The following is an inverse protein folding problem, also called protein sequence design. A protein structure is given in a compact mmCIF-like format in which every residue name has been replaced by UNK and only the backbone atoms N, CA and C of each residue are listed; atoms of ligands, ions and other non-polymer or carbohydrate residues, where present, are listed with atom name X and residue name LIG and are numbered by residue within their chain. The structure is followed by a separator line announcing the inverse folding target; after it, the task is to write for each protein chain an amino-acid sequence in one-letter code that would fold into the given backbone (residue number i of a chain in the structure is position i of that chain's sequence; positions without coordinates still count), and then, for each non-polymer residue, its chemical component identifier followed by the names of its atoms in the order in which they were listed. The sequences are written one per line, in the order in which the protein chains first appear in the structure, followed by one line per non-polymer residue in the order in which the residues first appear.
data_IF_552447177628
#
_entry.id   IF_552447177628
#
_cell.length_a   1.000
_cell.length_b   1.000
_cell.length_c   1.000
_cell.angle_alpha   90.00
_cell.angle_beta   90.00
_cell.angle_gamma   90.00
#
_symmetry.space_group_name_H-M   'P 1'
#
loop_
_entity.id
_entity.type
_entity.pdbx_description
1 polymer ?
#
# COMPACT_ATOMS: atom_id res chain seq x y z
N UNK A 1 -21.05 14.78 -11.31
CA UNK A 1 -19.94 14.51 -9.87
C UNK A 1 -19.51 16.12 -9.72
N UNK A 2 -19.20 16.00 -8.67
CA UNK A 2 -18.73 16.83 -7.51
C UNK A 2 -17.35 17.61 -8.67
N UNK A 3 -16.39 16.85 -8.61
CA UNK A 3 -15.18 16.66 -8.83
C UNK A 3 -14.77 15.78 -10.20
N UNK A 4 -14.13 16.11 -10.96
CA UNK A 4 -13.52 15.27 -12.46
C UNK A 4 -12.04 14.51 -11.34
N UNK A 5 -12.55 12.72 -10.82
CA UNK A 5 -12.00 11.74 -9.98
C UNK A 5 -10.33 11.77 -11.08
N UNK A 6 -10.46 11.39 -12.29
CA UNK A 6 -9.44 11.11 -12.78
C UNK A 6 -7.77 12.47 -13.13
N UNK A 7 -8.86 13.34 -13.54
CA UNK A 7 -7.68 14.96 -13.13
C UNK A 7 -7.67 15.00 -11.39
N UNK A 8 -8.23 14.63 -10.74
CA UNK A 8 -7.57 14.76 -9.40
C UNK A 8 -6.54 13.31 -8.97
N UNK A 9 -6.97 12.44 -10.13
CA UNK A 9 -5.20 11.30 -9.80
C UNK A 9 -6.41 10.38 -9.02
N UNK A 10 -8.05 9.79 -9.06
CA UNK A 10 -8.33 8.78 -8.55
C UNK A 10 -9.25 8.10 -9.92
N UNK A 11 -9.26 6.96 -9.38
CA UNK A 11 -10.45 5.67 -10.23
C UNK A 11 -11.49 5.47 -8.87
N UNK A 12 -12.67 5.63 -9.79
CA UNK A 12 -13.63 5.60 -8.81
C UNK A 12 -14.01 3.77 -9.11
N UNK A 13 -13.07 2.73 -7.95
CA UNK A 13 -13.79 1.54 -8.34
C UNK A 13 -15.17 0.84 -7.98
N UNK A 14 -15.89 1.75 -7.11
CA UNK A 14 -17.59 1.26 -6.60
C UNK A 14 -18.09 2.41 -6.29
N UNK A 15 -19.47 2.69 -6.60
CA UNK A 15 -20.17 3.46 -5.79
C UNK A 15 -21.16 2.54 -5.18
N UNK A 16 -21.67 2.08 -4.00
CA UNK A 16 -22.31 1.93 -3.34
C UNK A 16 -23.50 2.37 -2.64
N UNK A 17 -24.49 1.73 -1.89
CA UNK A 17 -25.75 2.52 -1.54
C UNK A 17 -25.59 2.01 -0.34
N UNK A 18 -24.95 1.20 0.75
CA UNK A 18 -24.86 1.05 2.50
C UNK A 18 -23.47 0.63 3.06
N UNK A 19 -23.43 1.05 4.12
CA UNK A 19 -22.04 0.13 4.68
C UNK A 19 -21.44 -0.97 4.18
N UNK A 20 -22.92 -1.74 4.38
CA UNK A 20 -22.52 -3.49 4.70
C UNK A 20 -21.96 -4.01 3.22
N UNK A 21 -22.26 -2.87 2.21
CA UNK A 21 -21.92 -3.53 1.02
C UNK A 21 -20.36 -2.88 0.52
N UNK A 22 -20.22 -1.55 1.66
CA UNK A 22 -19.08 -1.30 1.28
C UNK A 22 -17.94 -2.25 1.99
N UNK A 23 -18.32 -2.53 3.54
CA UNK A 23 -17.09 -3.58 4.07
C UNK A 23 -17.33 -4.93 2.88
N UNK A 24 -18.68 -5.45 2.69
CA UNK A 24 -17.91 -6.61 1.18
C UNK A 24 -16.79 -6.15 0.33
N UNK A 25 -17.26 -5.08 -0.18
CA UNK A 25 -16.24 -4.48 -0.82
C UNK A 25 -14.71 -4.83 -0.90
N UNK A 26 -14.41 -3.51 0.46
CA UNK A 26 -13.14 -4.16 1.15
C UNK A 26 -13.07 -5.27 1.45
N UNK A 27 -13.28 -6.08 1.99
CA UNK A 27 -13.06 -7.31 2.50
C UNK A 27 -12.58 -8.73 0.82
N UNK A 28 -12.47 -7.85 -0.15
CA UNK A 28 -12.54 -8.22 -1.22
C UNK A 28 -11.38 -8.09 -2.52
N UNK A 29 -11.53 -6.87 -2.11
CA UNK A 29 -10.45 -5.92 -3.23
C UNK A 29 -9.96 -4.98 -2.73
N UNK A 30 -8.54 -4.84 -2.50
CA UNK A 30 -8.02 -3.43 -2.17
C UNK A 30 -8.93 -2.44 -2.32
N UNK A 31 -8.86 -1.07 -1.30
CA UNK A 31 -9.04 0.33 -1.86
C UNK A 31 -8.03 1.27 -1.33
N UNK A 32 -7.59 2.29 -1.86
CA UNK A 32 -7.25 3.14 -1.55
C UNK A 32 -7.87 4.31 -0.76
N UNK A 33 -8.56 4.61 -0.79
CA UNK A 33 -9.25 5.44 -0.08
C UNK A 33 -10.88 5.58 -0.31
N UNK A 34 -11.69 5.68 0.96
CA UNK A 34 -13.31 5.49 1.01
C UNK A 34 -13.74 6.83 1.83
N UNK A 35 -14.57 6.94 0.70
CA UNK A 35 -15.65 8.39 1.30
C UNK A 35 -17.38 8.15 1.57
N UNK A 36 -17.48 8.63 2.38
CA UNK A 36 -18.59 7.80 2.97
C UNK A 36 -19.89 8.72 3.92
N UNK A 37 -21.02 8.70 3.75
CA UNK A 37 -21.68 9.39 4.49
C UNK A 37 -21.98 8.80 5.65
N UNK A 38 -22.12 9.96 6.85
CA UNK A 38 -22.38 9.20 8.62
C UNK A 38 -23.42 8.23 8.24
N UNK A 39 -24.53 8.85 7.79
CA UNK A 39 -25.73 8.49 7.42
C UNK A 39 -25.90 7.24 6.31
N UNK A 40 -25.82 5.79 6.70
CA UNK A 40 -26.77 5.43 5.31
C UNK A 40 -27.31 4.09 5.95
N UNK A 41 -27.92 3.38 5.00
CA UNK A 41 -28.91 2.53 5.46
C UNK A 41 -28.31 0.63 6.09
N UNK A 42 -28.66 -0.10 6.85
CA UNK A 42 -27.77 -0.98 7.17
C UNK A 42 -26.83 -0.73 8.07
N UNK A 43 -25.65 -0.39 7.81
CA UNK A 43 -24.47 0.13 8.72
C UNK A 43 -24.16 1.57 7.83
N UNK A 44 -23.60 2.13 9.32
CA UNK A 44 -23.29 3.55 9.03
C UNK A 44 -22.03 3.99 8.62
N UNK A 45 -21.75 4.78 7.99
CA UNK A 45 -20.01 5.06 7.54
C UNK A 45 -19.25 5.02 8.68
N UNK A 46 -19.57 5.07 9.61
CA UNK A 46 -18.62 5.72 11.39
C UNK A 46 -19.01 3.92 11.90
N UNK A 47 -19.55 3.56 11.62
CA UNK A 47 -19.85 1.41 12.05
C UNK A 47 -19.35 0.63 10.60
N UNK A 48 -19.12 1.25 9.38
CA UNK A 48 -17.86 0.72 8.51
C UNK A 48 -16.12 1.03 8.93
N UNK A 49 -16.14 2.68 9.34
CA UNK A 49 -14.57 2.30 9.77
C UNK A 49 -14.31 1.83 10.97
N UNK A 50 -14.86 2.33 12.10
CA UNK A 50 -14.64 1.04 13.11
C UNK A 50 -14.37 -0.25 12.88
N UNK A 51 -15.37 -1.08 11.81
CA UNK A 51 -15.44 -2.17 11.39
C UNK A 51 -14.10 -2.83 11.30
N UNK A 52 -13.90 -1.57 9.93
CA UNK A 52 -12.62 -1.91 9.00
C UNK A 52 -11.73 -1.72 10.03
N UNK A 53 -11.05 -0.61 11.07
CA UNK A 53 -9.94 -0.45 11.79
C UNK A 53 -10.03 -1.46 12.79
N UNK A 54 -10.80 -2.33 13.55
CA UNK A 54 -10.55 -3.30 14.87
C UNK A 54 -10.38 -4.49 13.88
N UNK A 55 -11.32 -4.91 12.99
CA UNK A 55 -10.83 -5.92 12.53
C UNK A 55 -9.34 -5.97 11.16
N UNK A 56 -9.13 -5.14 11.22
CA UNK A 56 -7.39 -4.55 10.57
C UNK A 56 -8.02 -4.97 8.74
N UNK A 57 -8.98 -4.97 8.35
CA UNK A 57 -9.26 -5.31 7.24
C UNK A 57 -8.33 -4.95 5.93
N UNK A 58 -8.13 -3.33 6.34
CA UNK A 58 -7.66 -2.47 5.24
C UNK A 58 -7.27 -1.12 5.78
N UNK A 59 -6.16 -0.66 5.13
CA UNK A 59 -5.25 0.66 5.79
C UNK A 59 -6.03 2.10 4.56
N UNK A 60 -6.98 1.95 3.84
CA UNK A 60 -7.96 2.75 3.17
C UNK A 60 -8.15 3.74 4.16
N UNK A 61 -7.63 4.81 3.60
CA UNK A 61 -8.45 6.50 3.90
C UNK A 61 -9.53 6.47 3.98
N UNK A 62 -10.25 7.14 5.32
CA UNK A 62 -11.86 7.42 5.26
C UNK A 62 -11.70 8.83 5.27
N UNK A 63 -12.73 9.51 4.88
CA UNK A 63 -13.37 10.72 4.60
C UNK A 63 -14.97 10.55 4.65
N UNK A 64 -14.93 11.02 5.88
CA UNK A 64 -16.46 11.20 6.60
C UNK A 64 -17.54 12.38 5.58
N UNK A 65 -18.60 12.21 5.52
CA UNK A 65 -19.56 13.33 4.95
C UNK A 65 -20.93 13.40 5.92
N UNK A 66 -20.91 14.79 6.51
CA UNK A 66 -22.16 14.31 7.39
C UNK A 66 -22.86 15.78 7.36
N UNK A 67 -24.07 15.62 7.03
CA UNK A 67 -25.42 16.37 7.06
C UNK A 67 -25.66 17.52 8.02
N UNK A 68 -24.93 16.48 9.54
CA UNK A 68 -25.35 17.42 11.32
C UNK A 68 -24.33 17.72 11.27
N UNK A 69 -23.90 18.58 12.06
CA UNK A 69 -22.45 19.14 12.76
C UNK A 69 -22.47 18.53 14.44
N UNK A 70 -23.06 17.53 14.08
CA UNK A 70 -22.93 16.71 15.96
C UNK A 70 -21.14 16.58 15.90
N UNK A 71 -20.39 17.25 17.33
CA UNK A 71 -19.27 16.77 17.47
C UNK A 71 -18.99 15.18 17.84
N UNK A 72 -20.03 14.90 18.43
CA UNK A 72 -20.13 13.43 18.92
C UNK A 72 -19.46 12.17 17.34
N UNK A 73 -19.97 12.29 16.07
CA UNK A 73 -19.52 12.07 15.69
C UNK A 73 -18.21 12.39 14.80
N UNK A 74 -18.07 13.16 14.81
CA UNK A 74 -16.44 14.06 14.49
C UNK A 74 -15.51 13.24 15.11
N UNK A 75 -15.69 13.47 16.95
CA UNK A 75 -14.84 12.97 17.47
C UNK A 75 -14.66 11.29 17.25
N UNK A 76 -15.42 10.53 17.04
CA UNK A 76 -15.55 9.04 16.75
C UNK A 76 -14.77 8.63 15.42
N UNK A 77 -15.24 9.69 14.65
CA UNK A 77 -14.47 9.80 13.30
C UNK A 77 -12.93 9.46 13.48
N UNK A 78 -12.91 10.79 13.82
CA UNK A 78 -11.26 11.47 14.13
C UNK A 78 -10.71 9.68 15.32
N UNK A 79 -11.08 9.26 16.40
CA UNK A 79 -10.66 8.18 17.34
C UNK A 79 -10.05 7.30 16.45
N UNK A 80 -11.13 6.67 15.49
CA UNK A 80 -10.73 5.59 14.42
C UNK A 80 -9.91 5.93 13.23
N UNK A 81 -9.28 7.00 12.60
CA UNK A 81 -8.21 7.55 12.25
C UNK A 81 -9.09 7.80 11.04
N UNK A 82 -9.82 8.64 10.91
CA UNK A 82 -10.55 9.28 9.63
C UNK A 82 -9.76 10.24 9.57
N UNK A 83 -9.55 10.77 8.00
CA UNK A 83 -8.41 11.65 7.53
C UNK A 83 -8.90 12.79 7.37
N UNK A 84 -10.44 13.25 7.12
CA UNK A 84 -10.91 14.45 7.34
C UNK A 84 -12.40 13.99 7.72
N UNK A 85 -13.27 14.80 8.03
CA UNK A 85 -14.59 15.23 8.22
C UNK A 85 -15.27 16.38 7.73
N UNK A 86 -16.61 15.89 6.07
CA UNK A 86 -16.94 17.38 5.61
C UNK A 86 -18.29 17.25 6.38
N UNK A 87 -18.63 18.89 6.39
CA UNK A 87 -19.79 19.10 6.54
C UNK A 87 -20.61 19.27 5.17
N UNK A 88 -22.16 18.68 5.20
CA UNK A 88 -22.88 18.76 3.24
C UNK A 88 -23.28 20.26 3.88
N UNK A 89 -22.95 21.12 2.72
CA UNK A 89 -22.70 20.59 1.33
C UNK A 89 -21.75 20.36 0.97
N UNK A 90 -20.89 19.69 0.33
CA UNK A 90 -19.43 19.69 0.30
C UNK A 90 -19.31 20.29 -0.90
N UNK A 91 -18.15 21.29 -0.56
CA UNK A 91 -17.64 22.02 -1.30
C UNK A 91 -16.58 21.55 -2.30
N UNK A 92 -16.51 21.76 -3.56
CA UNK A 92 -15.13 20.66 -4.50
C UNK A 92 -13.94 21.62 -3.79
N UNK A 93 -13.53 22.44 -3.77
CA UNK A 93 -11.89 23.22 -2.90
C UNK A 93 -12.16 22.37 -1.91
N UNK A 94 -12.82 22.15 -1.08
CA UNK A 94 -12.76 21.36 0.36
C UNK A 94 -12.03 20.02 -0.33
N UNK A 95 -13.09 19.04 -1.19
CA UNK A 95 -13.19 17.94 -1.11
C UNK A 95 -11.30 17.77 -1.97
N UNK A 96 -11.08 18.35 -3.08
CA UNK A 96 -9.86 18.53 -3.65
C UNK A 96 -8.52 18.69 -2.85
N UNK A 97 -8.81 19.50 -1.83
CA UNK A 97 -8.02 20.18 -0.70
C UNK A 97 -7.18 18.71 0.04
N UNK A 98 -8.53 18.12 0.46
CA UNK A 98 -8.49 16.82 1.18
C UNK A 98 -7.64 15.77 0.68
N UNK A 99 -8.20 15.24 -0.89
CA UNK A 99 -7.41 14.72 -1.64
C UNK A 99 -5.67 14.91 -2.02
N UNK A 100 -5.49 16.48 -2.57
CA UNK A 100 -3.94 16.49 -2.27
C UNK A 100 -3.38 15.94 -1.17
N UNK A 101 -3.86 16.21 -0.29
CA UNK A 101 -3.18 15.74 1.20
C UNK A 101 -3.12 14.65 1.14
N UNK A 102 -4.27 13.87 1.71
CA UNK A 102 -4.09 12.23 1.56
C UNK A 102 -3.14 11.83 0.34
N UNK A 103 -3.43 12.36 -0.85
CA UNK A 103 -2.13 12.03 -2.16
C UNK A 103 -0.62 11.88 -1.68
N UNK A 104 -0.38 13.03 -0.92
CA UNK A 104 1.46 13.35 -0.44
C UNK A 104 1.57 12.62 0.73
N UNK A 105 0.11 12.08 1.80
CA UNK A 105 0.88 11.35 3.13
C UNK A 105 0.82 9.71 2.11
N UNK A 106 -0.12 9.37 1.49
CA UNK A 106 0.22 7.82 0.80
C UNK A 106 1.68 8.11 -0.17
N UNK A 107 1.79 8.53 -0.53
CA UNK A 107 2.98 8.35 -2.13
C UNK A 107 4.53 8.58 -0.73
N UNK A 108 4.48 9.32 0.53
CA UNK A 108 5.36 9.68 1.48
C UNK A 108 5.80 8.19 2.25
N UNK A 109 4.34 7.42 2.18
CA UNK A 109 4.59 6.03 3.47
C UNK A 109 4.66 5.11 2.12
N UNK A 110 4.23 4.97 0.75
CA UNK A 110 4.68 4.28 -0.22
C UNK A 110 6.36 4.36 -0.51
N UNK A 111 7.38 5.16 -0.47
CA UNK A 111 8.64 5.75 -0.28
C UNK A 111 9.46 5.28 0.82
N UNK A 112 8.54 5.79 1.89
CA UNK A 112 9.25 5.09 3.17
C UNK A 112 9.72 3.86 2.79
N UNK A 113 8.46 2.84 2.61
CA UNK A 113 8.75 1.71 2.22
C UNK A 113 9.28 0.98 1.10
N UNK A 114 9.71 1.65 0.68
CA UNK A 114 10.16 1.09 -0.61
C UNK A 114 11.80 1.49 0.06
N UNK A 115 12.22 2.40 0.58
CA UNK A 115 13.11 3.09 1.08
C UNK A 115 13.81 2.15 2.20
N UNK A 116 12.92 1.44 2.68
CA UNK A 116 13.05 0.44 3.75
C UNK A 116 13.39 -1.13 3.60
N UNK A 117 12.60 -1.38 2.29
CA UNK A 117 12.77 -2.81 1.42
C UNK A 117 14.42 -2.70 1.15
N UNK A 118 14.73 -1.27 0.20
CA UNK A 118 16.05 -1.18 -0.30
C UNK A 118 17.17 -1.41 0.62
N UNK A 119 16.76 -0.72 1.98
CA UNK A 119 17.83 -1.14 2.59
C UNK A 119 18.01 -2.67 3.61
N UNK A 120 16.47 -2.95 3.46
CA UNK A 120 17.00 -4.56 3.76
C UNK A 120 17.40 -5.27 2.71
N UNK A 121 17.71 -5.25 2.13
CA UNK A 121 17.86 -6.22 0.88
C UNK A 121 19.90 -5.46 0.67
N UNK A 122 19.66 -4.50 0.75
CA UNK A 122 21.78 -3.70 0.60
C UNK A 122 22.13 -4.32 2.01
N UNK A 123 21.94 -4.04 3.25
CA UNK A 123 21.73 -5.20 4.19
C UNK A 123 22.07 -6.55 3.73
N UNK A 124 21.38 -7.32 3.39
CA UNK A 124 21.41 -8.91 3.06
C UNK A 124 22.42 -9.27 2.07
N UNK A 125 22.52 -8.41 1.10
CA UNK A 125 23.17 -8.78 0.10
C UNK A 125 24.91 -8.56 0.38
N UNK A 126 24.93 -7.42 1.38
CA UNK A 126 26.50 -7.05 2.07
C UNK A 126 26.87 -8.10 2.85
N UNK A 127 26.18 -8.91 3.57
CA UNK A 127 26.08 -10.10 4.23
C UNK A 127 26.55 -11.47 3.61
N UNK A 128 25.80 -11.56 2.79
CA UNK A 128 26.07 -12.54 1.54
C UNK A 128 27.28 -12.48 0.59
N UNK A 129 27.75 -11.33 0.64
CA UNK A 129 29.32 -11.13 -0.15
C UNK A 129 30.38 -11.09 0.82
N UNK A 130 30.33 -11.18 2.37
CA UNK A 130 31.43 -11.51 3.30
C UNK A 130 31.33 -9.70 3.73
N UNK A 131 30.70 -8.57 3.61
CA UNK A 131 31.12 -7.30 4.12
C UNK A 131 30.26 -7.21 5.11
N UNK A 132 31.14 -7.61 6.54
CA UNK A 132 30.58 -7.13 7.58
C UNK A 132 29.64 -5.36 7.99
N UNK A 133 28.83 -5.40 8.27
CA UNK A 133 28.41 -4.21 8.50
C UNK A 133 27.69 -4.48 9.90
N UNK A 134 28.15 -4.03 10.98
CA UNK A 134 27.40 -4.12 12.75
C UNK A 134 25.85 -2.98 12.55
N UNK A 135 26.01 -2.36 11.86
CA UNK A 135 24.62 -1.60 11.87
C UNK A 135 23.51 -2.32 11.03
N UNK A 136 23.72 -2.64 9.73
CA UNK A 136 22.98 -3.46 8.96
C UNK A 136 22.62 -4.65 9.47
N UNK A 137 23.45 -5.40 10.42
CA UNK A 137 22.80 -6.95 10.88
C UNK A 137 22.00 -6.50 12.13
N UNK A 138 22.30 -5.22 12.97
CA UNK A 138 21.68 -5.47 14.19
C UNK A 138 20.43 -4.76 13.38
N UNK A 139 20.15 -4.03 12.25
CA UNK A 139 18.67 -3.97 11.72
C UNK A 139 18.19 -5.07 11.43
N UNK A 140 18.73 -5.93 10.76
CA UNK A 140 18.21 -7.10 9.95
C UNK A 140 17.56 -8.28 10.94
N UNK A 141 18.27 -8.22 12.26
CA UNK A 141 18.01 -9.02 13.18
C UNK A 141 16.36 -8.20 14.01
N UNK A 142 16.40 -7.11 14.34
CA UNK A 142 15.23 -5.98 14.63
C UNK A 142 14.25 -6.15 13.49
N UNK A 143 13.94 -6.61 12.54
CA UNK A 143 12.88 -6.68 11.61
C UNK A 143 12.65 -7.53 10.66
N UNK A 144 13.77 -8.80 10.49
CA UNK A 144 13.48 -10.03 9.96
C UNK A 144 13.44 -10.85 11.06
N UNK A 145 12.41 -11.85 10.95
CA UNK A 145 12.80 -13.27 11.96
C UNK A 145 13.32 -14.57 11.14
N UNK A 146 14.33 -14.68 12.02
CA UNK A 146 15.69 -15.66 11.84
C UNK A 146 14.99 -17.00 12.21
N UNK A 147 14.20 -17.24 12.90
CA UNK A 147 14.15 -18.14 14.27
C UNK A 147 14.03 -19.49 13.45
N UNK A 148 13.47 -19.56 11.99
CA UNK A 148 13.34 -20.33 11.26
C UNK A 148 14.24 -21.27 10.42
N UNK A 149 15.85 -20.12 10.28
CA UNK A 149 16.68 -20.27 9.95
C UNK A 149 16.72 -19.76 8.47
N UNK A 150 17.68 -19.83 7.72
CA UNK A 150 17.60 -18.58 6.51
C UNK A 150 18.05 -20.03 5.79
N UNK A 151 17.59 -20.13 4.47
CA UNK A 151 18.05 -20.62 3.31
C UNK A 151 18.19 -19.35 2.01
N UNK A 152 19.22 -20.00 1.64
CA UNK A 152 19.72 -18.91 0.39
C UNK A 152 19.89 -19.46 -0.76
N UNK A 153 18.96 -18.65 -2.15
CA UNK A 153 19.01 -19.58 -3.14
C UNK A 153 19.51 -18.62 -3.98
N UNK A 154 21.04 -18.94 -4.64
CA UNK A 154 21.08 -17.91 -6.01
C UNK A 154 20.50 -18.41 -7.31
N UNK A 155 20.02 -17.67 -8.10
CA UNK A 155 19.18 -17.78 -9.46
C UNK A 155 20.12 -17.28 -10.13
N UNK A 156 21.22 -17.46 -11.38
CA UNK A 156 21.71 -16.36 -11.88
C UNK A 156 21.42 -17.09 -13.63
N UNK A 157 21.13 -16.17 -14.49
CA UNK A 157 20.69 -15.86 -15.82
C UNK A 157 22.40 -15.55 -16.23
N UNK A 158 23.02 -16.63 -17.10
CA UNK A 158 24.02 -16.38 -17.75
C UNK A 158 23.71 -16.69 -19.50
N UNK A 159 24.76 -15.23 -19.79
CA UNK A 159 24.49 -14.52 -21.29
C UNK A 159 25.81 -15.89 -21.38
N UNK A 160 25.02 -16.24 -22.86
CA UNK A 160 26.25 -16.60 -23.49
C UNK A 160 26.63 -16.51 -24.83
N UNK A 161 27.70 -15.15 -24.78
CA UNK A 161 28.52 -13.71 -25.66
C UNK A 161 28.90 -14.38 -26.61
N UNK A 162 28.13 -14.68 -27.91
CA UNK A 162 28.58 -15.20 -29.13
C UNK A 162 28.59 -13.78 -29.93
N UNK A 163 27.35 -12.84 -29.83
CA UNK A 163 26.86 -11.54 -30.71
C UNK A 163 26.85 -10.25 -30.31
N UNK A 164 27.82 -9.43 -30.34
CA UNK A 164 27.76 -7.81 -29.55
C UNK A 164 26.88 -7.61 -30.14
N UNK A 165 25.43 -7.55 -30.07
CA UNK A 165 23.96 -6.88 -30.55
C UNK A 165 23.76 -5.53 -29.28
N UNK A 166 23.79 -4.53 -29.17
CA UNK A 166 22.95 -3.27 -28.35
C UNK A 166 21.64 -3.41 -27.70
N UNK A 167 21.43 -4.56 -28.38
CA UNK A 167 19.39 -5.53 -28.05
C UNK A 167 19.64 -6.00 -27.01
N UNK A 168 20.81 -6.27 -26.55
CA UNK A 168 21.24 -7.31 -25.33
C UNK A 168 20.62 -7.04 -23.71
N UNK A 169 21.20 -6.03 -23.39
CA UNK A 169 20.99 -5.39 -21.96
C UNK A 169 19.72 -5.10 -21.80
N UNK A 170 18.77 -5.29 -22.81
CA UNK A 170 17.09 -4.92 -22.72
C UNK A 170 16.20 -6.28 -22.49
N UNK A 171 17.31 -7.41 -23.34
CA UNK A 171 16.67 -8.17 -23.03
C UNK A 171 17.25 -8.95 -21.72
N UNK A 172 18.12 -8.71 -21.59
CA UNK A 172 18.90 -9.35 -20.08
C UNK A 172 17.83 -9.06 -18.75
N UNK A 173 17.71 -7.93 -18.60
CA UNK A 173 16.67 -6.93 -18.14
C UNK A 173 15.46 -7.44 -17.86
N UNK A 174 14.50 -7.78 -19.37
CA UNK A 174 13.54 -8.42 -19.04
C UNK A 174 13.57 -9.85 -18.70
N UNK A 175 14.51 -10.67 -18.63
CA UNK A 175 14.56 -12.20 -18.15
C UNK A 175 14.84 -12.13 -16.95
N UNK A 176 15.35 -11.21 -16.39
CA UNK A 176 15.61 -10.96 -14.59
C UNK A 176 14.33 -10.45 -14.06
N UNK A 177 13.53 -9.57 -14.82
CA UNK A 177 12.32 -9.52 -14.20
C UNK A 177 11.08 -10.15 -14.23
N UNK A 178 11.28 -11.35 -15.43
CA UNK A 178 10.22 -12.27 -15.58
C UNK A 178 10.93 -13.39 -14.78
N UNK A 179 12.19 -13.91 -14.08
CA UNK A 179 12.42 -14.49 -12.89
C UNK A 179 12.01 -14.07 -11.81
N UNK A 180 12.64 -12.59 -11.24
CA UNK A 180 12.15 -12.03 -10.28
C UNK A 180 10.41 -12.33 -9.93
N UNK A 181 9.29 -11.88 -10.66
CA UNK A 181 8.18 -12.33 -10.84
C UNK A 181 7.83 -14.03 -10.62
N UNK A 182 8.55 -14.86 -11.59
CA UNK A 182 8.48 -16.15 -11.21
C UNK A 182 8.69 -16.84 -9.70
N UNK A 183 9.89 -15.85 -9.30
CA UNK A 183 9.94 -16.77 -8.06
C UNK A 183 9.07 -16.01 -6.82
N UNK A 184 8.49 -14.53 -6.76
CA UNK A 184 7.77 -14.09 -5.82
C UNK A 184 6.45 -15.24 -6.22
N UNK A 185 5.41 -15.03 -7.49
CA UNK A 185 4.47 -16.01 -7.71
C UNK A 185 4.75 -17.63 -7.03
N UNK A 186 5.95 -18.14 -7.10
CA UNK A 186 6.10 -19.59 -6.58
C UNK A 186 6.11 -19.27 -5.06
N UNK A 187 7.26 -18.72 -4.62
CA UNK A 187 7.32 -18.41 -3.35
C UNK A 187 6.36 -17.86 -2.42
N UNK A 188 5.32 -17.12 -2.84
CA UNK A 188 4.44 -16.27 -1.87
C UNK A 188 5.15 -14.72 -1.54
N UNK A 189 4.38 -14.15 -1.49
CA UNK A 189 4.86 -12.73 -0.99
C UNK A 189 5.54 -12.29 0.38
N UNK A 190 5.08 -13.02 1.13
CA UNK A 190 4.50 -13.17 2.50
C UNK A 190 6.47 -14.21 3.02
N UNK A 191 7.02 -14.81 1.79
CA UNK A 191 7.71 -15.72 2.07
C UNK A 191 9.30 -15.73 1.27
N UNK A 192 9.40 -14.59 0.38
CA UNK A 192 10.30 -14.64 -0.19
C UNK A 192 11.21 -13.03 0.05
N UNK A 193 12.11 -12.86 0.01
CA UNK A 193 12.94 -11.71 -0.03
C UNK A 193 13.72 -11.55 -1.44
N UNK A 194 12.95 -11.66 -2.42
CA UNK A 194 13.81 -11.79 -3.56
C UNK A 194 14.66 -10.24 -4.36
N UNK A 195 15.97 -10.29 -4.63
CA UNK A 195 16.44 -9.33 -5.05
C UNK A 195 16.99 -9.57 -6.27
N UNK A 196 17.10 -8.80 -7.33
CA UNK A 196 17.52 -8.57 -8.43
C UNK A 196 19.01 -7.42 -8.22
N UNK A 197 20.17 -8.08 -8.50
CA UNK A 197 21.30 -6.80 -8.26
C UNK A 197 20.94 -6.23 -9.96
#
# INVERSE_FOLDING_TARGET
ALIDWNAAGYEVAAVLSDGQEALEYIKKLPVDLVITDVMMPKMTGLELLETVRRENLSNAGFVILSGYSEFSYAQKALRYGCIDYLLKPVEKQDLLSILSKYNNISQNSKMEEQYELAYQARCLISLLFGKYDPNGVDYLHKHLDFSGGVRYIEISACHSSDNEDDDDENHFRMVQRDLYQSCVQILGEDRSRCFCD
#
